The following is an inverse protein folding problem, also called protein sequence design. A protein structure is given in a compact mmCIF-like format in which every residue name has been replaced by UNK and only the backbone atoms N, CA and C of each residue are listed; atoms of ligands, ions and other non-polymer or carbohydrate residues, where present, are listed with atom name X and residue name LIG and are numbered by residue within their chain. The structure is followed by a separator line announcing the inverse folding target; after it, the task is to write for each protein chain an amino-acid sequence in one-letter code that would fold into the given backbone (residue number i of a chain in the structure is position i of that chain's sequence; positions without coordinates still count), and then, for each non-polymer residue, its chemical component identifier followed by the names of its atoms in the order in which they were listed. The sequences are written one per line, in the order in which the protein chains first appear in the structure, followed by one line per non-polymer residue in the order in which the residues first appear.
data_IF_812351278380
#
_entry.id   IF_812351278380
#
_cell.length_a   1.000
_cell.length_b   1.000
_cell.length_c   1.000
_cell.angle_alpha   90.00
_cell.angle_beta   90.00
_cell.angle_gamma   90.00
#
_symmetry.space_group_name_H-M   'P 1'
#
loop_
_entity.id
_entity.type
_entity.pdbx_description
1 polymer ?
#
# COMPACT_ATOMS: atom_id res chain seq x y z
N UNK A 1 -3.14 -11.85 -38.89
CA UNK A 1 -4.30 -11.03 -39.36
C UNK A 1 -5.27 -11.31 -39.85
N UNK A 2 -6.52 -11.65 -39.44
CA UNK A 2 -7.74 -12.34 -40.47
C UNK A 2 -8.04 -11.31 -41.18
N UNK A 3 -8.53 -11.98 -42.45
CA UNK A 3 -9.42 -11.26 -43.00
C UNK A 3 -10.57 -10.31 -43.18
N UNK A 4 -10.66 -10.37 -41.22
CA UNK A 4 -11.73 -9.49 -41.03
C UNK A 4 -11.20 -8.73 -40.54
N UNK A 5 -10.19 -8.12 -40.02
CA UNK A 5 -9.35 -7.47 -39.20
C UNK A 5 -8.97 -8.05 -37.81
N UNK A 6 -9.14 -9.29 -37.78
CA UNK A 6 -9.56 -9.33 -36.20
C UNK A 6 -7.64 -9.57 -35.97
N UNK A 7 -6.74 -9.51 -34.94
CA UNK A 7 -5.48 -9.68 -34.40
C UNK A 7 -5.80 -10.60 -33.37
N UNK A 8 -5.11 -11.71 -33.53
CA UNK A 8 -5.14 -12.93 -32.66
C UNK A 8 -3.64 -13.06 -32.30
N UNK A 9 -3.21 -13.47 -30.76
CA UNK A 9 -1.74 -13.81 -29.99
C UNK A 9 -1.89 -14.80 -30.52
N UNK A 10 -0.93 -15.44 -31.43
CA UNK A 10 -0.35 -16.53 -31.61
C UNK A 10 1.08 -17.33 -30.94
N UNK A 11 0.81 -18.18 -30.04
CA UNK A 11 1.97 -18.79 -29.19
C UNK A 11 2.22 -19.77 -30.41
N UNK A 12 3.50 -19.58 -30.87
CA UNK A 12 4.13 -20.62 -31.37
C UNK A 12 5.21 -21.02 -30.83
N UNK A 13 5.28 -22.55 -30.91
CA UNK A 13 6.25 -23.63 -29.96
C UNK A 13 7.05 -23.87 -31.51
N UNK A 14 8.33 -24.09 -31.96
CA UNK A 14 9.30 -25.03 -32.98
C UNK A 14 10.30 -25.57 -32.11
N UNK A 15 9.87 -27.12 -32.54
CA UNK A 15 10.52 -27.93 -32.30
C UNK A 15 11.19 -28.64 -33.86
N UNK A 16 12.46 -28.55 -33.63
CA UNK A 16 13.62 -29.14 -34.57
C UNK A 16 13.80 -30.38 -34.63
N UNK A 17 13.33 -30.86 -35.43
CA UNK A 17 13.26 -32.42 -35.85
C UNK A 17 14.46 -33.10 -36.63
N UNK A 18 14.78 -34.24 -35.97
CA UNK A 18 16.20 -34.60 -36.56
C UNK A 18 15.63 -36.41 -36.91
N UNK A 19 16.52 -37.07 -37.48
CA UNK A 19 16.99 -38.19 -37.46
C UNK A 19 18.20 -39.42 -37.99
N UNK A 20 18.82 -39.96 -37.00
CA UNK A 20 20.30 -40.30 -37.30
C UNK A 20 21.34 -39.14 -37.02
N UNK A 21 20.95 -37.91 -36.16
CA UNK A 21 21.79 -36.88 -36.04
C UNK A 21 21.69 -36.18 -37.36
N UNK A 22 20.74 -36.34 -38.55
CA UNK A 22 20.53 -35.17 -39.43
C UNK A 22 19.57 -34.25 -39.28
N UNK A 23 19.59 -33.23 -39.40
CA UNK A 23 18.52 -32.02 -39.18
C UNK A 23 17.42 -32.40 -40.64
N UNK A 24 16.25 -32.67 -39.95
CA UNK A 24 15.45 -32.63 -41.26
C UNK A 24 14.43 -31.39 -41.01
N UNK A 25 14.27 -30.58 -40.27
CA UNK A 25 12.96 -29.36 -40.49
C UNK A 25 12.94 -29.16 -38.71
N UNK A 26 11.95 -28.16 -39.23
CA UNK A 26 11.37 -27.51 -37.76
C UNK A 26 10.02 -28.03 -38.44
N UNK A 27 9.32 -28.41 -36.72
CA UNK A 27 7.91 -28.86 -36.71
C UNK A 27 7.46 -27.81 -35.69
N UNK A 28 7.15 -26.56 -36.34
CA UNK A 28 5.89 -25.54 -35.75
C UNK A 28 4.75 -26.04 -35.06
N UNK A 29 4.26 -25.46 -34.14
CA UNK A 29 2.32 -25.66 -33.64
C UNK A 29 2.12 -23.76 -32.92
N UNK A 30 1.54 -23.64 -33.72
CA UNK A 30 0.78 -22.50 -33.91
C UNK A 30 -0.69 -22.90 -32.93
N UNK A 31 -0.45 -22.24 -31.48
CA UNK A 31 -2.05 -22.09 -31.03
C UNK A 31 -2.53 -20.62 -30.84
N UNK A 32 -3.35 -20.22 -30.62
CA UNK A 32 -3.91 -19.50 -30.58
C UNK A 32 -4.23 -18.81 -28.86
N UNK A 33 -3.55 -18.08 -28.72
CA UNK A 33 -3.89 -17.84 -27.18
C UNK A 33 -4.01 -16.30 -26.77
N UNK A 34 -4.75 -15.83 -27.69
CA UNK A 34 -5.34 -14.43 -27.69
C UNK A 34 -6.54 -14.74 -26.53
N UNK A 35 -6.85 -15.19 -26.17
CA UNK A 35 -8.14 -15.69 -24.82
C UNK A 35 -7.04 -15.65 -23.41
N UNK A 36 -6.45 -16.07 -23.61
CA UNK A 36 -5.60 -16.48 -22.23
C UNK A 36 -4.77 -14.82 -22.34
N UNK A 37 -4.30 -14.33 -23.02
CA UNK A 37 -3.72 -13.31 -23.20
C UNK A 37 -5.02 -11.55 -22.49
N UNK A 38 -5.55 -11.64 -23.09
CA UNK A 38 -6.98 -10.87 -22.66
C UNK A 38 -7.36 -11.04 -21.27
N UNK A 39 -7.44 -12.60 -20.44
CA UNK A 39 -7.27 -12.81 -18.96
C UNK A 39 -5.93 -12.50 -18.70
N UNK A 40 -5.23 -12.23 -18.62
CA UNK A 40 -3.98 -11.93 -18.28
C UNK A 40 -3.97 -10.08 -17.94
N UNK A 41 -4.00 -10.07 -19.09
CA UNK A 41 -4.50 -8.41 -19.57
C UNK A 41 -5.19 -8.08 -18.39
N UNK A 42 -6.54 -8.31 -18.45
CA UNK A 42 -7.79 -8.17 -17.49
C UNK A 42 -7.10 -8.52 -15.77
N UNK A 43 -6.45 -9.30 -15.46
CA UNK A 43 -6.01 -9.89 -14.16
C UNK A 43 -5.21 -8.58 -13.86
N UNK A 44 -4.25 -8.49 -14.45
CA UNK A 44 -3.47 -7.36 -14.11
C UNK A 44 -4.26 -5.83 -14.24
N UNK A 45 -5.42 -5.41 -15.02
CA UNK A 45 -5.84 -4.15 -14.84
C UNK A 45 -6.13 -4.19 -13.28
N UNK A 46 -7.12 -5.12 -12.59
CA UNK A 46 -7.96 -5.72 -11.74
C UNK A 46 -6.62 -5.56 -10.59
N UNK A 47 -5.61 -6.20 -10.75
CA UNK A 47 -4.81 -5.81 -9.86
C UNK A 47 -4.56 -4.20 -9.30
N UNK A 48 -3.96 -3.63 -10.37
CA UNK A 48 -3.62 -2.42 -10.07
C UNK A 48 -4.69 -1.50 -9.61
N UNK A 49 -5.99 -1.70 -10.13
CA UNK A 49 -7.18 -1.05 -9.62
C UNK A 49 -7.70 -1.43 -7.54
N UNK A 50 -7.23 -2.46 -7.65
CA UNK A 50 -7.22 -2.77 -5.96
C UNK A 50 -6.18 -2.36 -5.27
N UNK A 51 -5.12 -2.09 -6.18
CA UNK A 51 -3.82 -1.33 -5.12
C UNK A 51 -3.89 -0.08 -4.99
N UNK A 52 -4.96 0.13 -5.86
CA UNK A 52 -4.76 2.17 -5.88
C UNK A 52 -6.57 2.04 -4.83
N UNK A 53 -7.21 1.48 -5.04
CA UNK A 53 -8.15 1.61 -3.88
C UNK A 53 -7.87 1.14 -2.34
N UNK A 54 -6.53 0.27 -1.96
CA UNK A 54 -6.26 -0.05 -1.13
C UNK A 54 -4.93 1.75 -0.72
N UNK A 55 -4.49 1.87 -1.54
CA UNK A 55 -3.93 3.47 -1.38
C UNK A 55 -4.63 4.23 -1.25
N UNK A 56 -6.02 4.35 -1.56
CA UNK A 56 -7.11 5.57 -1.03
C UNK A 56 -7.45 5.65 0.13
N UNK A 57 -7.78 4.13 0.66
CA UNK A 57 -8.02 3.30 2.05
C UNK A 57 -7.54 4.58 3.44
N UNK A 58 -5.63 4.43 2.97
CA UNK A 58 -4.89 4.68 3.31
C UNK A 58 -4.13 6.01 3.77
N UNK A 59 -4.91 6.63 3.20
CA UNK A 59 -4.97 8.35 3.27
C UNK A 59 -5.55 8.88 3.93
N UNK A 60 -6.28 8.16 5.49
CA UNK A 60 -6.92 8.72 6.39
C UNK A 60 -8.24 9.49 6.00
N UNK A 61 -9.23 8.77 7.07
CA UNK A 61 -10.34 9.54 7.19
C UNK A 61 -10.12 10.91 7.52
N UNK A 62 -9.89 11.54 6.54
CA UNK A 62 -9.08 12.98 6.77
C UNK A 62 -9.94 14.18 8.25
N UNK A 63 -10.83 14.18 9.01
CA UNK A 63 -11.07 14.56 10.13
C UNK A 63 -12.04 13.96 10.98
N UNK A 64 -10.85 13.60 11.81
CA UNK A 64 -11.25 12.91 13.23
C UNK A 64 -12.02 13.52 14.20
N UNK A 65 -13.03 13.57 13.99
CA UNK A 65 -14.35 14.35 15.12
C UNK A 65 -13.87 14.09 16.75
N UNK A 66 -13.48 14.72 17.41
CA UNK A 66 -12.31 15.52 18.59
C UNK A 66 -13.71 16.02 19.63
N UNK A 67 -14.14 15.63 20.84
CA UNK A 67 -14.51 16.39 21.60
C UNK A 67 -13.55 18.36 21.98
N UNK A 68 -14.50 18.93 21.97
CA UNK A 68 -13.75 20.17 21.86
C UNK A 68 -13.11 20.07 23.31
N UNK A 69 -13.65 19.53 24.05
CA UNK A 69 -13.90 19.70 25.67
C UNK A 69 -12.58 18.93 26.16
N UNK A 70 -12.43 17.62 26.13
CA UNK A 70 -11.67 16.22 26.83
C UNK A 70 -11.02 15.98 25.87
N UNK A 71 -10.69 16.64 24.32
CA UNK A 71 -10.02 16.00 23.02
C UNK A 71 -10.24 14.45 22.67
N UNK A 72 -10.94 13.63 23.31
CA UNK A 72 -11.47 12.34 22.82
C UNK A 72 -11.91 12.19 21.38
N UNK A 73 -11.06 11.46 21.06
CA UNK A 73 -11.74 11.34 19.33
C UNK A 73 -12.93 10.22 19.32
N UNK A 74 -14.06 10.11 18.37
CA UNK A 74 -15.28 9.49 18.10
C UNK A 74 -14.88 8.56 16.91
N UNK A 75 -15.11 7.50 17.18
CA UNK A 75 -15.19 6.29 16.24
C UNK A 75 -16.18 6.28 15.38
N UNK A 76 -15.85 5.15 14.31
CA UNK A 76 -17.05 4.79 13.27
C UNK A 76 -18.51 4.20 14.19
N UNK A 77 -18.37 3.88 15.41
CA UNK A 77 -18.93 3.25 16.16
C UNK A 77 -19.81 4.01 16.66
N UNK A 78 -19.16 5.17 17.45
CA UNK A 78 -19.68 6.24 17.86
C UNK A 78 -18.93 6.30 19.03
N UNK A 79 -18.39 5.31 19.88
CA UNK A 79 -17.84 5.51 21.36
C UNK A 79 -16.65 6.48 21.19
N UNK A 80 -16.16 6.97 22.55
CA UNK A 80 -15.00 7.82 22.71
C UNK A 80 -14.06 7.43 23.37
N UNK A 81 -13.30 7.10 22.46
CA UNK A 81 -11.67 6.65 22.24
C UNK A 81 -10.73 7.99 23.09
N UNK A 82 -9.67 7.45 24.25
CA UNK A 82 -8.58 8.20 24.40
C UNK A 82 -7.87 8.56 23.44
N UNK A 83 -7.13 9.47 22.91
CA UNK A 83 -6.62 10.19 21.56
C UNK A 83 -5.36 8.92 21.49
N UNK A 84 -4.29 8.41 22.13
CA UNK A 84 -3.23 7.95 21.93
C UNK A 84 -3.87 6.00 21.61
N UNK A 85 -5.18 5.70 22.68
CA UNK A 85 -5.60 4.07 22.40
C UNK A 85 -5.88 4.10 20.91
N UNK A 86 -7.10 5.37 20.51
CA UNK A 86 -7.33 5.42 19.31
C UNK A 86 -6.49 5.26 17.96
N UNK A 87 -5.11 6.52 18.27
CA UNK A 87 -4.46 6.49 17.01
C UNK A 87 -3.02 4.84 17.00
N UNK A 88 -3.20 4.47 18.22
CA UNK A 88 -2.39 2.83 18.45
C UNK A 88 -3.47 1.74 17.51
N UNK A 89 -4.48 2.23 17.96
CA UNK A 89 -5.13 0.99 17.07
C UNK A 89 -5.40 1.31 15.45
N UNK A 90 -5.38 2.79 14.88
CA UNK A 90 -5.19 3.11 13.52
C UNK A 90 -4.72 3.73 12.90
N UNK A 91 -3.02 3.18 13.76
CA UNK A 91 -1.68 3.97 12.95
C UNK A 91 -1.10 2.76 13.38
N UNK A 92 0.32 2.76 12.58
CA UNK A 92 1.87 1.80 13.39
C UNK A 92 2.64 2.82 14.63
N UNK A 93 1.49 3.87 14.78
CA UNK A 93 2.56 4.80 15.89
C UNK A 93 2.71 4.14 17.25
N UNK A 94 3.76 4.28 17.37
CA UNK A 94 4.06 4.17 19.03
C UNK A 94 4.16 5.20 20.16
N UNK A 95 3.66 5.38 20.98
CA UNK A 95 3.69 6.80 22.36
C UNK A 95 4.63 6.22 23.36
N UNK A 96 5.55 7.12 23.51
CA UNK A 96 6.24 7.21 24.63
C UNK A 96 5.96 8.27 26.06
N UNK A 97 6.62 8.10 27.13
CA UNK A 97 6.19 9.28 27.82
C UNK A 97 6.76 10.15 27.83
N UNK A 98 6.62 11.51 27.82
CA UNK A 98 7.53 12.76 27.83
C UNK A 98 7.22 13.91 28.52
N UNK A 99 8.08 14.64 28.99
CA UNK A 99 7.71 15.81 29.44
C UNK A 99 7.92 17.29 28.43
N UNK A 100 7.21 17.66 27.90
CA UNK A 100 7.54 18.73 27.37
C UNK A 100 8.71 20.05 28.17
N UNK A 101 9.00 21.21 27.37
CA UNK A 101 9.70 22.32 28.15
C UNK A 101 8.87 22.97 29.35
N UNK A 102 7.80 23.45 28.76
CA UNK A 102 6.79 23.76 29.24
C UNK A 102 6.11 23.32 30.78
N UNK A 103 6.24 22.17 30.38
CA UNK A 103 5.60 21.49 31.63
C UNK A 103 6.43 20.82 32.44
N UNK A 104 7.71 21.12 31.85
CA UNK A 104 9.10 20.48 33.00
C UNK A 104 9.30 22.20 33.88
N UNK A 105 9.49 23.29 33.04
CA UNK A 105 9.29 24.33 34.31
C UNK A 105 8.07 24.90 34.49
N UNK A 106 6.70 24.22 34.77
CA UNK A 106 5.43 24.72 35.43
C UNK A 106 5.59 23.80 37.00
N UNK A 107 5.57 22.47 36.59
CA UNK A 107 6.00 21.28 37.41
C UNK A 107 7.11 21.19 38.51
N UNK A 108 8.59 21.71 37.99
CA UNK A 108 9.15 21.41 38.30
C UNK A 108 10.98 22.37 38.45
N UNK A 109 10.33 23.68 37.85
CA UNK A 109 11.05 24.81 37.70
C UNK A 109 12.94 24.86 36.94
N UNK A 110 12.22 23.80 36.21
CA UNK A 110 13.36 23.59 35.26
C UNK A 110 13.54 24.07 33.79
N UNK A 111 14.33 24.91 33.58
CA UNK A 111 14.27 25.68 32.27
C UNK A 111 15.29 25.38 31.37
N UNK A 112 15.06 25.15 29.85
CA UNK A 112 15.75 24.54 29.00
C UNK A 112 17.46 26.11 28.85
N UNK A 113 18.48 26.05 28.91
CA UNK A 113 19.51 26.91 28.62
C UNK A 113 19.80 26.91 27.10
N UNK A 114 20.92 27.98 26.78
CA UNK A 114 21.40 28.20 25.51
C UNK A 114 21.66 27.19 24.75
N UNK A 115 22.35 26.22 25.36
CA UNK A 115 22.93 24.81 24.66
C UNK A 115 22.05 23.67 24.60
N UNK A 116 20.75 23.96 25.13
CA UNK A 116 19.83 22.59 25.11
C UNK A 116 19.09 21.71 26.32
N UNK A 117 20.28 22.56 27.46
CA UNK A 117 20.16 21.52 28.56
C UNK A 117 19.24 21.96 29.72
N UNK A 118 19.04 20.73 30.29
CA UNK A 118 17.72 21.31 31.45
C UNK A 118 18.50 21.94 32.48
N UNK A 119 18.26 23.07 33.61
CA UNK A 119 18.94 23.53 34.12
C UNK A 119 18.01 24.08 35.39
N UNK A 120 17.51 24.04 36.19
CA UNK A 120 16.89 24.09 37.57
C UNK A 120 17.82 25.48 38.14
N UNK A 121 16.56 26.24 37.89
CA UNK A 121 16.85 27.63 38.99
C UNK A 121 16.20 27.41 40.08
#
# INVERSE_FOLDING_TARGET
MRSDGSCRWIGQVCQPVFDGGRFLGTRGSNRDITERKLAEEERERLIHSLEDALAKIRRLHGILPICASCKKIRDDEGYWNQLEAYIEEHSEAEFTHGLCPDCMKKLYGISLDEDGNYKRE
#
